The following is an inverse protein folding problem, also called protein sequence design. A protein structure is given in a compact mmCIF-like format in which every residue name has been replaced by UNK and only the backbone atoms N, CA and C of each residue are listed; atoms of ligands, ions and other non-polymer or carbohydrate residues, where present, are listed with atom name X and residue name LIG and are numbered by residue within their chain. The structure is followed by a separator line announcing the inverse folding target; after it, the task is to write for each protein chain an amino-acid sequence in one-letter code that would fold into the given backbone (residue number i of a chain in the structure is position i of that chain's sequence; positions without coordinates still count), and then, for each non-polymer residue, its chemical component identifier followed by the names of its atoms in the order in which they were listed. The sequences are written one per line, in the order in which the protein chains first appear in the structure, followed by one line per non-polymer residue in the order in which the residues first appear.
data_IF_699259942458
#
_entry.id   IF_699259942458
#
_cell.length_a   1.000
_cell.length_b   1.000
_cell.length_c   1.000
_cell.angle_alpha   90.00
_cell.angle_beta   90.00
_cell.angle_gamma   90.00
#
_symmetry.space_group_name_H-M   'P 1'
#
loop_
_entity.id
_entity.type
_entity.pdbx_description
1 polymer ?
#
# COMPACT_ATOMS: atom_id res chain seq x y z
N UNK A 1 58.41 -17.56 5.56
CA UNK A 1 57.26 -16.60 5.86
C UNK A 1 56.17 -16.33 5.13
N UNK A 2 55.13 -17.23 4.66
CA UNK A 2 53.99 -17.11 3.76
C UNK A 2 52.92 -16.58 4.27
N UNK A 3 52.42 -14.99 4.22
CA UNK A 3 51.40 -14.70 4.66
C UNK A 3 50.22 -14.91 3.54
N UNK A 4 49.77 -15.68 4.31
CA UNK A 4 48.11 -16.22 3.64
C UNK A 4 47.26 -14.95 3.93
N UNK A 5 46.66 -14.21 2.61
CA UNK A 5 45.55 -13.50 2.65
C UNK A 5 44.67 -14.16 2.57
N UNK A 6 43.81 -13.82 3.73
CA UNK A 6 42.21 -14.32 3.83
C UNK A 6 41.42 -13.74 3.32
N UNK A 7 41.19 -13.77 1.84
CA UNK A 7 39.89 -12.94 1.70
C UNK A 7 38.47 -13.01 2.65
N UNK A 8 37.97 -12.17 3.04
CA UNK A 8 37.20 -12.17 3.79
C UNK A 8 35.94 -11.85 2.63
N UNK A 9 35.67 -12.94 1.99
CA UNK A 9 34.04 -12.62 1.13
C UNK A 9 33.19 -12.27 2.14
N UNK A 10 33.05 -11.07 2.11
CA UNK A 10 31.60 -10.66 3.15
C UNK A 10 30.34 -10.86 1.86
N UNK A 11 29.59 -12.19 2.73
CA UNK A 11 28.48 -12.30 1.63
C UNK A 11 27.05 -11.11 2.31
N UNK A 12 27.27 -10.55 1.47
CA UNK A 12 26.09 -9.48 1.42
C UNK A 12 24.54 -10.47 1.23
N UNK A 13 24.09 -10.91 2.43
CA UNK A 13 22.81 -11.43 2.27
C UNK A 13 22.45 -10.11 1.92
N UNK A 14 21.39 -9.98 0.71
CA UNK A 14 19.98 -9.06 0.27
C UNK A 14 19.08 -9.80 0.91
N UNK A 15 18.65 -9.25 1.97
CA UNK A 15 17.27 -9.22 2.76
C UNK A 15 16.49 -8.84 1.61
N UNK A 16 15.76 -9.34 0.49
CA UNK A 16 14.82 -9.50 -0.31
C UNK A 16 13.18 -9.63 0.47
N UNK A 17 13.01 -8.28 0.96
CA UNK A 17 11.75 -8.27 2.11
C UNK A 17 10.78 -8.65 0.39
N UNK A 18 9.86 -9.83 0.77
CA UNK A 18 8.30 -9.49 -0.13
C UNK A 18 7.55 -8.33 0.38
N UNK A 19 7.98 -7.37 -0.80
CA UNK A 19 7.17 -6.59 -1.49
C UNK A 19 6.34 -6.45 -2.67
N UNK A 20 5.15 -6.28 -2.61
CA UNK A 20 4.55 -6.46 -3.97
C UNK A 20 4.99 -5.89 -5.16
N UNK A 21 5.17 -6.41 -6.09
CA UNK A 21 5.73 -5.82 -7.51
C UNK A 21 4.62 -5.19 -7.75
N UNK A 22 5.28 -3.42 -8.15
CA UNK A 22 4.48 -2.40 -8.56
C UNK A 22 4.03 -2.48 -10.60
N UNK A 23 3.27 -2.85 -10.82
CA UNK A 23 2.37 -2.79 -11.71
C UNK A 23 3.19 -1.94 -12.81
N UNK A 24 3.61 -1.94 -14.20
CA UNK A 24 4.35 -1.33 -14.82
C UNK A 24 3.33 -0.04 -15.20
N UNK A 25 2.22 -0.02 -15.19
CA UNK A 25 1.65 1.12 -15.72
C UNK A 25 1.48 1.78 -14.06
N UNK A 26 1.64 1.74 -13.18
CA UNK A 26 1.82 2.74 -12.31
C UNK A 26 3.11 3.41 -12.02
N UNK A 27 4.02 2.82 -12.61
CA UNK A 27 5.86 3.61 -12.46
C UNK A 27 5.56 5.32 -12.17
N UNK A 28 4.43 5.69 -12.40
CA UNK A 28 4.94 7.32 -11.81
C UNK A 28 4.09 7.56 -11.00
N UNK A 29 3.84 6.45 -10.06
CA UNK A 29 3.29 6.50 -9.34
C UNK A 29 3.77 5.58 -8.28
N UNK A 30 5.14 5.80 -8.00
CA UNK A 30 6.47 5.09 -7.63
C UNK A 30 6.17 4.92 -5.88
N UNK A 31 6.30 7.19 -5.60
CA UNK A 31 6.47 7.43 -4.33
C UNK A 31 5.08 7.14 -3.45
N UNK A 32 3.94 6.75 -3.52
CA UNK A 32 2.52 6.47 -3.38
C UNK A 32 2.65 5.50 -3.21
N UNK A 33 3.61 4.20 -3.97
CA UNK A 33 3.08 2.98 -4.38
C UNK A 33 3.97 2.58 -2.90
N UNK A 34 5.01 3.10 -2.21
CA UNK A 34 6.20 3.04 -1.36
C UNK A 34 5.32 3.43 -0.09
N UNK A 35 4.71 4.33 0.04
CA UNK A 35 3.76 4.72 0.89
C UNK A 35 2.88 3.70 1.56
N UNK A 36 2.14 3.09 0.76
CA UNK A 36 1.02 2.13 0.50
C UNK A 36 2.14 0.58 1.42
N UNK A 37 3.12 0.28 0.30
CA UNK A 37 3.74 -0.69 1.23
C UNK A 37 4.44 -0.54 2.28
N UNK A 38 4.92 0.59 2.71
CA UNK A 38 5.45 1.00 4.31
C UNK A 38 4.25 1.00 5.25
N UNK A 39 2.87 1.13 4.74
CA UNK A 39 1.85 1.47 5.60
C UNK A 39 1.33 0.18 5.78
N UNK A 40 1.70 -0.92 5.22
CA UNK A 40 1.39 -2.36 5.33
C UNK A 40 -0.04 -2.50 4.68
N UNK A 41 -0.65 -1.62 3.67
CA UNK A 41 -1.51 -1.92 3.01
C UNK A 41 -2.21 -2.81 2.10
N UNK A 42 -0.93 -3.56 1.21
CA UNK A 42 -0.86 -4.21 0.68
C UNK A 42 -0.67 -5.70 1.42
N UNK A 43 -0.79 -5.69 2.64
CA UNK A 43 -0.76 -7.25 3.88
C UNK A 43 -2.44 -7.76 2.96
N UNK A 44 -3.11 -6.76 2.84
CA UNK A 44 -4.51 -6.69 2.86
C UNK A 44 -5.19 -6.92 1.25
N UNK A 45 -4.67 -5.71 0.72
CA UNK A 45 -4.86 -4.78 -0.67
C UNK A 45 -4.33 -5.31 -1.99
N UNK A 46 -4.49 -5.45 -3.07
CA UNK A 46 -4.05 -5.25 -3.99
C UNK A 46 -4.22 -4.28 -5.08
N UNK A 47 -3.75 -4.09 -6.69
CA UNK A 47 -4.49 -3.03 -7.28
C UNK A 47 -5.45 -3.80 -8.17
N UNK A 48 -5.42 -5.42 -8.84
CA UNK A 48 -6.33 -5.50 -9.87
C UNK A 48 -6.56 -6.68 -9.29
N UNK A 49 -6.94 -7.71 -8.28
CA UNK A 49 -8.03 -8.57 -7.56
C UNK A 49 -8.11 -8.57 -6.20
N UNK A 50 -8.84 -8.96 -5.39
CA UNK A 50 -9.25 -9.10 -4.15
C UNK A 50 -9.09 -9.91 -3.86
N UNK A 51 -8.31 -9.82 -2.08
CA UNK A 51 -7.72 -10.81 -1.41
C UNK A 51 -8.45 -10.37 -0.14
N UNK A 52 -8.07 -10.30 1.19
CA UNK A 52 -8.63 -9.84 2.55
C UNK A 52 -9.28 -8.56 2.34
N UNK A 53 -9.21 -8.07 1.91
CA UNK A 53 -9.43 -6.55 1.33
C UNK A 53 -10.28 -6.40 -0.10
N UNK A 54 -10.78 -5.30 -0.44
CA UNK A 54 -10.83 -5.38 -2.15
C UNK A 54 -9.51 -4.64 -2.87
N UNK A 55 -9.95 -4.71 -3.87
CA UNK A 55 -9.15 -4.28 -5.20
C UNK A 55 -8.99 -2.87 -5.20
N UNK A 56 -7.89 -2.25 -4.99
CA UNK A 56 -7.98 -0.83 -4.82
C UNK A 56 -8.58 -0.39 -6.18
N UNK A 57 -8.58 -0.84 -7.59
CA UNK A 57 -8.84 -0.43 -8.51
C UNK A 57 -10.20 -0.36 -8.78
N UNK A 58 -10.67 -1.64 -8.00
CA UNK A 58 -12.70 -2.04 -7.74
C UNK A 58 -13.06 -0.68 -7.11
N UNK A 59 -11.84 -0.28 -6.13
CA UNK A 59 -12.34 1.13 -4.97
C UNK A 59 -12.26 2.17 -5.99
N UNK A 60 -11.60 2.49 -6.43
CA UNK A 60 -11.36 3.55 -7.84
C UNK A 60 -12.56 3.87 -8.52
N UNK A 61 -13.08 2.53 -9.26
CA UNK A 61 -14.10 2.48 -10.00
C UNK A 61 -15.55 2.79 -9.50
N UNK A 62 -15.85 2.13 -7.95
CA UNK A 62 -16.81 2.60 -7.50
C UNK A 62 -17.10 4.29 -6.54
N UNK A 63 -16.09 4.69 -6.68
CA UNK A 63 -15.90 5.76 -5.87
C UNK A 63 -15.53 7.30 -6.68
N UNK A 64 -14.71 6.82 -7.97
CA UNK A 64 -14.17 8.09 -8.52
C UNK A 64 -15.12 9.61 -8.49
N UNK A 65 -16.22 8.82 -9.28
CA UNK A 65 -16.86 10.03 -9.80
C UNK A 65 -18.12 10.14 -8.13
N UNK A 66 -17.78 10.07 -7.17
CA UNK A 66 -18.50 10.52 -5.98
C UNK A 66 -17.67 11.76 -5.57
N UNK A 67 -18.63 12.86 -5.49
CA UNK A 67 -17.98 13.99 -4.66
C UNK A 67 -17.54 13.70 -3.58
N UNK A 68 -17.91 13.27 -2.63
CA UNK A 68 -17.62 12.46 -1.37
C UNK A 68 -16.31 11.60 -1.54
N UNK A 69 -15.89 11.05 -2.54
CA UNK A 69 -14.94 9.85 -2.12
C UNK A 69 -13.91 10.39 -1.21
N UNK A 70 -13.28 11.07 -1.84
CA UNK A 70 -12.02 11.44 -0.69
C UNK A 70 -12.34 11.68 1.26
N UNK A 71 -13.40 11.84 1.44
CA UNK A 71 -13.64 12.30 2.83
C UNK A 71 -14.09 11.07 3.25
N UNK A 72 -14.79 10.00 2.60
CA UNK A 72 -15.96 8.77 2.84
C UNK A 72 -14.19 7.75 2.96
N UNK A 73 -13.31 7.70 2.00
CA UNK A 73 -12.32 6.92 1.82
C UNK A 73 -11.35 7.31 3.09
N UNK A 74 -11.26 8.50 3.80
CA UNK A 74 -10.34 9.30 4.68
C UNK A 74 -11.05 8.06 6.02
N UNK A 75 -12.50 8.67 5.99
CA UNK A 75 -12.85 7.77 7.57
C UNK A 75 -12.79 6.56 7.62
N UNK A 76 -13.16 5.89 5.91
CA UNK A 76 -12.48 4.11 6.02
C UNK A 76 -11.28 4.39 7.27
N UNK A 77 -10.02 4.87 5.91
CA UNK A 77 -8.69 4.70 6.59
C UNK A 77 -8.74 4.94 8.10
N UNK A 78 -9.23 5.62 8.66
CA UNK A 78 -9.28 6.30 9.91
C UNK A 78 -9.81 5.44 11.26
N UNK A 79 -10.67 5.17 11.07
CA UNK A 79 -11.89 4.29 11.75
C UNK A 79 -11.84 3.16 11.50
N UNK A 80 -11.59 2.47 10.20
CA UNK A 80 -11.70 1.20 9.90
C UNK A 80 -13.44 0.92 8.96
N UNK A 81 -13.36 0.06 8.59
CA UNK A 81 -14.70 -0.24 7.58
C UNK A 81 -14.82 -1.93 7.82
N UNK A 82 -16.02 -1.97 7.48
CA UNK A 82 -16.72 -3.71 7.34
C UNK A 82 -17.88 -3.21 6.17
N UNK A 83 -18.59 -4.50 5.51
CA UNK A 83 -20.01 -4.48 5.77
C UNK A 83 -20.00 -4.08 3.74
N UNK A 84 -19.47 -3.26 3.18
CA UNK A 84 -19.43 -2.20 1.87
C UNK A 84 -18.63 -3.11 0.79
N UNK A 85 -17.96 -3.82 1.10
CA UNK A 85 -17.38 -5.06 0.48
C UNK A 85 -17.50 -6.22 0.94
N UNK A 86 -17.58 -7.66 0.29
CA UNK A 86 -17.11 -8.83 0.38
C UNK A 86 -16.20 -9.26 0.67
N UNK A 87 -15.95 -8.57 2.09
CA UNK A 87 -14.07 -8.93 2.30
C UNK A 87 -14.14 -8.79 3.93
N UNK A 88 -12.83 -8.79 4.26
CA UNK A 88 -12.82 -8.90 6.17
C UNK A 88 -12.77 -7.21 6.30
N UNK A 89 -13.30 -7.26 7.49
CA UNK A 89 -13.38 -6.01 8.52
C UNK A 89 -12.11 -5.38 8.10
N UNK A 90 -12.00 -3.77 7.73
CA UNK A 90 -10.39 -3.49 7.79
C UNK A 90 -10.20 -2.86 8.76
N UNK A 91 -9.05 -2.99 9.51
CA UNK A 91 -9.01 -2.02 10.74
C UNK A 91 -8.50 -0.56 10.84
N UNK A 92 -8.72 0.34 11.57
CA UNK A 92 -8.66 1.62 11.43
C UNK A 92 -7.13 1.81 11.68
N UNK A 93 -6.45 3.07 10.79
CA UNK A 93 -5.35 3.85 11.05
C UNK A 93 -5.31 5.00 11.54
N UNK A 94 -5.47 5.39 13.23
CA UNK A 94 -5.73 6.66 13.38
C UNK A 94 -4.13 7.61 13.16
N UNK A 95 -4.02 8.72 13.78
CA UNK A 95 -3.32 9.77 13.33
C UNK A 95 -2.14 9.55 13.61
N UNK A 96 -1.43 8.74 15.06
CA UNK A 96 -0.53 8.29 15.46
C UNK A 96 0.55 7.14 14.53
N UNK A 97 -0.35 6.51 13.36
CA UNK A 97 -0.11 5.44 12.97
C UNK A 97 0.20 5.81 11.18
N UNK A 98 -0.67 6.88 11.04
CA UNK A 98 -1.13 7.64 9.85
C UNK A 98 -1.48 9.01 9.64
N UNK A 99 -0.22 9.74 9.30
CA UNK A 99 0.07 11.00 9.39
C UNK A 99 -1.74 11.38 8.60
N UNK A 100 -2.23 12.77 8.63
CA UNK A 100 -3.29 13.51 7.77
C UNK A 100 -3.01 13.57 6.84
N UNK A 101 -1.54 13.53 6.29
CA UNK A 101 -1.06 14.28 5.27
C UNK A 101 -0.49 12.94 3.92
N UNK A 102 -0.48 11.67 4.64
CA UNK A 102 0.28 10.72 4.16
C UNK A 102 -0.91 9.90 3.90
N UNK A 103 -2.02 10.21 4.59
CA UNK A 103 -3.43 9.58 4.76
C UNK A 103 -4.16 10.04 3.12
N UNK A 104 -3.94 11.63 2.73
CA UNK A 104 -4.38 12.48 1.47
C UNK A 104 -4.23 11.87 0.38
N UNK A 105 -2.71 11.57 0.97
CA UNK A 105 -1.75 10.85 -0.46
C UNK A 105 -2.01 9.77 -1.02
N UNK A 106 -2.50 8.69 0.13
CA UNK A 106 -3.00 7.45 -0.04
C UNK A 106 -4.36 7.44 -0.53
N UNK A 107 -5.49 8.15 -0.18
CA UNK A 107 -6.69 8.33 -1.00
C UNK A 107 -6.54 9.16 -2.29
N UNK A 108 -5.93 10.05 -2.85
CA UNK A 108 -5.69 10.55 -4.12
C UNK A 108 -5.20 9.28 -4.91
N UNK A 109 -4.05 8.53 -4.19
CA UNK A 109 -3.57 7.12 -4.92
C UNK A 109 -4.67 6.26 -4.98
N UNK A 110 -5.37 5.90 -4.04
CA UNK A 110 -6.27 4.99 -4.83
C UNK A 110 -7.44 5.21 -5.84
N UNK A 111 -7.69 6.64 -5.75
CA UNK A 111 -8.94 7.11 -6.56
C UNK A 111 -8.13 7.11 -7.67
N UNK A 112 -7.18 7.11 -8.04
CA UNK A 112 -6.45 7.38 -9.57
C UNK A 112 -6.08 6.07 -10.08
N UNK A 113 -6.41 4.80 -9.74
CA UNK A 113 -6.09 3.58 -9.96
C UNK A 113 -7.15 3.45 -11.22
N UNK A 114 -6.14 2.41 -12.50
CA UNK A 114 -7.80 2.04 -13.70
C UNK A 114 -7.36 0.78 -13.57
#
# INVERSE_FOLDING_TARGET
MRTRNILLASLLIALCGCQPEMPKKYASKAAEWQLASNTGCFMCHTTGKNLMGPAWESVADRYRNNPDAEAHLTNIIINGGSGAWISRDMPGYPEKLLSVENRKILVKFILSLE
#
